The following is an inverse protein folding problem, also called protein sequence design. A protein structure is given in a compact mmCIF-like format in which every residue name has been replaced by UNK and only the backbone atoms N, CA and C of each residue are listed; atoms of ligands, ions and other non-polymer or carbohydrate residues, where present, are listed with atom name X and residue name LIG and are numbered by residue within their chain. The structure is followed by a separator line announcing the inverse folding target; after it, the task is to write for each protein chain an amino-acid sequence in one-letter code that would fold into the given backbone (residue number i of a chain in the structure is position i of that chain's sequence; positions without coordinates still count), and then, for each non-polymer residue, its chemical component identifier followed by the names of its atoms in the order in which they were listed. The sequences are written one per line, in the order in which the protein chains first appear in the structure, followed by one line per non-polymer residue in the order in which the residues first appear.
data_IF_508748641107
#
_entry.id   IF_508748641107
#
_cell.length_a   1.000
_cell.length_b   1.000
_cell.length_c   1.000
_cell.angle_alpha   90.00
_cell.angle_beta   90.00
_cell.angle_gamma   90.00
#
_symmetry.space_group_name_H-M   'P 1'
#
loop_
_entity.id
_entity.type
_entity.pdbx_description
1 polymer ?
#
# COMPACT_ATOMS: atom_id res chain seq x y z
N UNK A 1 -1.38 -5.67 2.76
CA UNK A 1 -0.21 -6.36 3.02
C UNK A 1 -0.55 -8.18 3.49
N UNK A 2 0.30 -9.06 3.87
CA UNK A 2 -0.37 -10.23 4.03
C UNK A 2 0.93 -10.99 4.29
N UNK A 3 1.06 -12.08 5.38
CA UNK A 3 1.95 -13.09 5.63
C UNK A 3 2.43 -13.87 4.86
N UNK A 4 1.59 -14.12 3.57
CA UNK A 4 2.21 -14.77 2.13
C UNK A 4 1.93 -14.07 0.95
N UNK A 5 2.69 -14.27 -0.27
CA UNK A 5 2.71 -13.83 -1.22
C UNK A 5 1.62 -13.85 -1.67
N UNK A 6 1.10 -15.54 -1.97
CA UNK A 6 -0.71 -15.57 -2.37
C UNK A 6 -1.17 -14.69 -1.82
N UNK A 7 -1.31 -14.60 -0.78
CA UNK A 7 -2.56 -14.23 -0.02
C UNK A 7 -2.30 -12.52 -0.21
N UNK A 8 -0.63 -11.83 -0.33
CA UNK A 8 -1.07 -10.23 -0.45
C UNK A 8 -1.09 -10.15 -1.92
N UNK A 9 -0.90 -10.88 -3.18
CA UNK A 9 -1.62 -11.30 -4.43
C UNK A 9 -2.86 -11.19 -4.21
N UNK A 10 -3.57 -11.65 -4.09
CA UNK A 10 -5.12 -11.80 -3.73
C UNK A 10 -5.82 -10.60 -3.14
N UNK A 11 -4.98 -9.86 -2.27
CA UNK A 11 -5.74 -8.61 -1.50
C UNK A 11 -5.33 -7.78 -2.34
N UNK A 12 -3.82 -7.81 -3.31
CA UNK A 12 -3.67 -6.53 -3.81
C UNK A 12 -4.41 -6.81 -5.03
N UNK A 13 -5.22 -7.81 -5.85
CA UNK A 13 -6.32 -7.78 -6.83
C UNK A 13 -7.51 -7.21 -6.43
N UNK A 14 -8.13 -7.60 -5.29
CA UNK A 14 -9.12 -7.16 -4.70
C UNK A 14 -9.20 -5.77 -4.85
N UNK A 15 -7.97 -4.68 -3.89
CA UNK A 15 -7.65 -3.42 -4.22
C UNK A 15 -8.06 -2.87 -5.32
N UNK A 16 -7.78 -3.86 -6.38
CA UNK A 16 -7.44 -3.10 -7.91
C UNK A 16 -8.48 -3.17 -8.42
N UNK A 17 -9.31 -3.91 -7.97
CA UNK A 17 -10.58 -3.89 -8.37
C UNK A 17 -12.29 -2.84 -8.19
N UNK A 18 -11.15 -2.72 -6.74
CA UNK A 18 -12.17 -1.70 -5.91
C UNK A 18 -11.68 -0.11 -6.58
N UNK A 19 -10.57 0.19 -6.40
CA UNK A 19 -9.60 0.90 -7.09
C UNK A 19 -10.85 1.50 -9.01
N UNK A 20 -10.55 0.05 -9.57
CA UNK A 20 -10.93 0.70 -11.02
C UNK A 20 -12.67 1.27 -10.61
N UNK A 21 -13.61 0.79 -10.03
CA UNK A 21 -14.92 0.76 -9.27
C UNK A 21 -14.86 2.30 -9.21
N UNK A 22 -13.95 2.72 -8.09
CA UNK A 22 -14.29 4.06 -7.76
C UNK A 22 -13.40 5.36 -8.90
N UNK A 23 -12.62 4.54 -9.88
CA UNK A 23 -11.72 5.61 -10.90
C UNK A 23 -12.73 5.46 -11.86
N UNK A 24 -14.27 5.93 -11.97
CA UNK A 24 -14.43 6.55 -12.84
C UNK A 24 -14.21 7.89 -14.03
N UNK A 25 -12.93 7.65 -14.41
CA UNK A 25 -12.47 8.67 -14.74
C UNK A 25 -12.23 9.96 -14.39
N UNK A 26 -12.47 10.12 -13.02
CA UNK A 26 -11.81 11.27 -12.08
C UNK A 26 -10.23 10.75 -11.90
N UNK A 27 -9.82 12.61 -12.26
CA UNK A 27 -8.63 12.85 -11.70
C UNK A 27 -8.32 13.05 -10.66
N UNK A 28 -8.83 12.16 -9.39
CA UNK A 28 -9.08 12.70 -7.90
C UNK A 28 -10.18 12.64 -7.30
N UNK A 29 -9.94 11.45 -6.49
CA UNK A 29 -10.89 11.15 -5.03
C UNK A 29 -10.02 12.18 -3.80
N UNK A 30 -10.53 13.49 -3.78
CA UNK A 30 -9.83 14.10 -2.71
C UNK A 30 -9.47 14.22 -1.90
N UNK A 31 -8.05 13.13 -1.37
CA UNK A 31 -7.23 12.69 -0.52
C UNK A 31 -5.93 12.30 -1.01
N UNK A 32 -4.98 13.55 -0.65
CA UNK A 32 -3.67 13.53 -1.05
C UNK A 32 -3.34 12.65 -2.27
N UNK A 33 -2.85 13.71 -3.71
CA UNK A 33 -2.35 12.80 -5.01
C UNK A 33 -2.33 11.52 -5.16
N UNK A 34 -2.29 11.03 -4.44
CA UNK A 34 -2.31 9.25 -4.81
C UNK A 34 -3.79 9.06 -5.31
N UNK A 35 -4.85 9.94 -4.81
CA UNK A 35 -6.06 9.50 -4.84
C UNK A 35 -6.59 10.14 -6.37
N UNK A 36 -5.32 10.22 -7.71
CA UNK A 36 -5.72 11.48 -8.93
C UNK A 36 -4.67 10.08 -9.67
N UNK A 37 -3.92 8.85 -9.07
CA UNK A 37 -3.20 7.98 -10.05
C UNK A 37 -4.71 7.17 -10.36
N UNK A 38 -4.60 6.58 -11.90
CA UNK A 38 -4.85 5.71 -12.62
C UNK A 38 -4.66 4.21 -11.77
N UNK A 39 -5.56 3.27 -11.68
CA UNK A 39 -5.60 2.11 -10.82
C UNK A 39 -3.80 1.32 -11.60
N UNK A 40 -3.58 1.53 -12.91
CA UNK A 40 -2.45 0.86 -13.10
C UNK A 40 -1.24 1.63 -12.50
N UNK A 41 -1.09 2.82 -12.23
CA UNK A 41 -0.13 3.37 -11.39
C UNK A 41 0.06 3.20 -9.82
N UNK A 42 -1.27 3.37 -9.57
CA UNK A 42 -1.65 2.87 -8.11
C UNK A 42 -0.56 1.03 -7.82
N UNK A 43 -1.15 0.28 -8.59
CA UNK A 43 -0.19 -0.91 -8.77
C UNK A 43 1.08 -1.03 -8.75
N UNK A 44 2.04 -0.14 -9.34
CA UNK A 44 3.41 0.10 -9.23
C UNK A 44 3.74 0.79 -8.23
N UNK A 45 3.36 1.86 -7.64
CA UNK A 45 3.64 2.82 -7.09
C UNK A 45 3.49 2.61 -5.38
N UNK A 46 2.27 1.69 -5.08
CA UNK A 46 2.32 1.19 -4.02
C UNK A 46 3.15 -0.08 -3.10
N UNK A 47 3.09 -0.12 -1.86
CA UNK A 47 3.50 -1.31 -1.05
C UNK A 47 2.95 -2.45 -0.96
N UNK A 48 2.81 -2.90 -1.83
CA UNK A 48 1.93 -4.42 -1.89
C UNK A 48 2.75 -5.60 -1.70
N UNK A 49 2.50 -6.72 -1.05
CA UNK A 49 3.34 -7.94 -0.58
C UNK A 49 3.27 -8.23 0.67
N UNK A 50 4.51 -9.34 0.98
CA UNK A 50 5.13 -9.58 2.39
C UNK A 50 5.86 -8.34 2.94
N UNK A 51 6.04 -8.57 4.55
CA UNK A 51 6.31 -7.70 4.99
C UNK A 51 7.95 -7.58 4.53
N UNK A 52 8.82 -8.59 3.78
CA UNK A 52 10.16 -8.84 3.35
C UNK A 52 10.34 -7.82 2.63
N UNK A 53 9.17 -7.89 1.07
CA UNK A 53 8.67 -7.15 0.32
C UNK A 53 9.00 -5.55 0.54
N UNK A 54 7.82 -5.27 1.32
CA UNK A 54 7.72 -3.97 1.82
C UNK A 54 9.43 -3.40 2.29
N UNK A 55 9.73 -4.11 3.24
CA UNK A 55 10.88 -3.50 3.69
C UNK A 55 11.88 -3.25 2.59
N UNK A 56 12.29 -4.09 1.52
CA UNK A 56 13.44 -4.07 0.40
C UNK A 56 12.88 -2.64 -0.31
N UNK A 57 11.14 -2.84 -0.51
CA UNK A 57 10.89 -1.48 -1.20
C UNK A 57 11.30 -0.08 -0.79
N UNK A 58 11.07 -0.27 0.89
CA UNK A 58 11.17 0.66 1.35
C UNK A 58 12.60 1.05 1.67
N UNK A 59 14.11 0.23 1.60
CA UNK A 59 14.87 0.52 1.08
C UNK A 59 15.36 1.23 -0.48
N UNK A 60 15.21 0.86 -1.11
CA UNK A 60 14.83 1.72 -1.96
C UNK A 60 14.85 2.62 -2.11
N UNK A 61 13.28 3.03 -1.45
CA UNK A 61 12.88 4.20 -1.55
C UNK A 61 14.08 5.53 -1.06
N UNK A 62 14.23 4.80 0.16
CA UNK A 62 15.02 5.73 0.99
C UNK A 62 16.28 6.35 0.35
N UNK A 63 16.76 5.34 -0.24
CA UNK A 63 18.10 5.42 -1.47
C UNK A 63 17.69 6.67 -2.37
N UNK A 64 16.51 6.43 -3.04
CA UNK A 64 16.04 7.36 -4.11
C UNK A 64 16.63 8.72 -3.91
N UNK A 65 15.45 8.63 -2.75
CA UNK A 65 14.82 10.24 -2.57
C UNK A 65 15.46 10.54 -1.23
N UNK A 66 16.71 9.83 -0.46
CA UNK A 66 17.47 10.85 0.54
C UNK A 66 16.24 11.10 1.55
N UNK A 67 15.12 10.01 1.68
CA UNK A 67 14.41 10.37 2.97
C UNK A 67 14.55 9.59 4.03
N UNK A 68 14.38 10.01 5.36
CA UNK A 68 14.32 9.46 6.95
C UNK A 68 12.67 9.25 7.23
N UNK A 69 11.94 9.62 6.73
CA UNK A 69 10.74 9.08 7.48
C UNK A 69 9.67 9.13 6.22
N UNK A 70 8.51 8.07 6.15
CA UNK A 70 7.84 7.40 5.37
C UNK A 70 6.48 7.59 6.24
N UNK A 71 5.29 8.01 5.53
CA UNK A 71 3.86 7.98 5.82
C UNK A 71 3.11 6.56 4.76
N UNK A 72 2.51 5.88 5.86
CA UNK A 72 1.94 4.84 5.17
C UNK A 72 0.28 5.54 5.48
N UNK A 73 -0.42 5.42 3.71
CA UNK A 73 -1.66 5.05 3.87
C UNK A 73 -2.51 3.66 3.85
N UNK A 74 -3.00 3.27 4.94
CA UNK A 74 -3.49 1.73 4.86
C UNK A 74 -4.62 1.43 4.23
N UNK A 75 -5.47 2.81 4.67
CA UNK A 75 -6.98 2.89 3.88
C UNK A 75 -7.64 3.51 3.31
N UNK A 76 -7.29 3.48 1.86
CA UNK A 76 -7.29 4.27 0.92
C UNK A 76 -9.17 4.29 0.37
N UNK A 77 -9.33 5.53 -0.11
CA UNK A 77 -10.91 5.72 0.14
C UNK A 77 -11.90 5.62 1.19
N UNK A 78 -11.07 5.19 2.53
CA UNK A 78 -12.09 4.34 3.16
C UNK A 78 -12.95 3.41 3.02
N UNK A 79 -12.72 2.47 2.32
CA UNK A 79 -13.18 1.59 1.55
C UNK A 79 -13.02 0.49 1.68
N UNK A 80 -11.22 0.27 2.48
CA UNK A 80 -10.64 -1.07 2.59
C UNK A 80 -11.16 -1.62 3.89
N UNK A 81 -11.66 -3.06 3.50
CA UNK A 81 -12.19 -3.97 4.83
C UNK A 81 -11.26 -4.21 6.01
N UNK A 82 -11.68 -3.58 6.63
CA UNK A 82 -11.16 -3.41 8.40
C UNK A 82 -10.33 -4.20 9.21
N UNK A 83 -10.52 -5.65 8.86
CA UNK A 83 -9.83 -6.48 8.90
C UNK A 83 -9.01 -6.69 8.07
N UNK A 84 -8.53 -6.51 6.87
CA UNK A 84 -7.15 -6.29 5.84
C UNK A 84 -6.59 -5.02 6.63
N UNK A 85 -7.16 -3.83 6.88
CA UNK A 85 -6.53 -2.50 7.55
C UNK A 85 -5.61 -3.05 8.49
N UNK A 86 -6.77 -3.75 9.33
CA UNK A 86 -6.16 -3.63 11.08
C UNK A 86 -4.97 -5.12 10.71
N UNK A 87 -4.62 -6.21 10.12
CA UNK A 87 -3.83 -6.80 9.82
C UNK A 87 -2.81 -6.02 9.01
N UNK A 88 -3.04 -5.32 8.41
CA UNK A 88 -1.43 -4.39 7.48
C UNK A 88 -0.84 -3.51 9.01
N UNK A 89 -1.62 -3.27 9.87
CA UNK A 89 -0.94 -2.31 10.79
C UNK A 89 -0.61 -3.05 12.03
N UNK A 90 -1.07 -4.49 11.83
CA UNK A 90 -0.12 -5.63 12.49
C UNK A 90 1.30 -5.99 12.20
N UNK A 91 1.05 -6.16 10.71
CA UNK A 91 2.40 -6.25 10.17
C UNK A 91 3.81 -5.31 9.96
N UNK A 92 2.80 -4.26 9.62
CA UNK A 92 4.18 -2.98 9.75
C UNK A 92 4.62 -2.87 10.81
N UNK A 93 3.94 -3.08 12.00
CA UNK A 93 4.19 -3.10 13.42
C UNK A 93 5.09 -4.11 13.81
N UNK A 94 4.76 -5.10 13.86
CA UNK A 94 5.63 -6.59 14.04
C UNK A 94 6.66 -7.09 13.31
N UNK A 95 6.49 -6.39 12.03
CA UNK A 95 7.92 -6.94 11.03
C UNK A 95 8.09 -5.88 10.62
N UNK A 96 7.93 -5.38 9.87
CA UNK A 96 8.49 -3.76 8.92
C UNK A 96 9.28 -2.81 10.03
N UNK A 97 8.31 -2.07 10.77
CA UNK A 97 8.87 -1.54 11.18
C UNK A 97 10.24 -1.22 12.20
N UNK A 98 10.33 -3.18 12.54
CA UNK A 98 11.46 -3.16 13.67
C UNK A 98 13.05 -3.36 12.60
N UNK A 99 12.52 -3.44 11.39
CA UNK A 99 13.23 -3.05 10.68
C UNK A 99 14.33 -1.57 10.38
N UNK A 100 14.14 -0.96 10.79
CA UNK A 100 14.63 0.67 10.38
C UNK A 100 14.87 1.50 11.18
N UNK A 101 14.57 0.73 12.92
CA UNK A 101 14.92 1.30 14.09
C UNK A 101 17.20 1.31 14.88
#
# INVERSE_FOLDING_TARGET
MADTKEEAERLSDELMVLARHYFNGRIGIGSTDAGSASPDTTAEVNLFGTAEDVVEKIEVLREQYSTDEIMFEVNWTSSVPRDVVTNTIRILTDKVIPKFK
#
